data_IF_531287583679
#
_entry.id   IF_531287583679
#
_cell.length_a   1.000
_cell.length_b   1.000
_cell.length_c   1.000
_cell.angle_alpha   90.00
_cell.angle_beta   90.00
_cell.angle_gamma   90.00
#
_symmetry.space_group_name_H-M   'P 1'
#
loop_
_entity.id
_entity.type
_entity.pdbx_description
1 polymer ?
#
# COMPACT_ATOMS: atom_id res chain seq x y z
N UNK A 1 8.41 8.88 4.11
CA UNK A 1 7.14 8.02 3.83
C UNK A 1 7.20 7.48 2.38
N UNK A 2 6.52 6.31 2.18
CA UNK A 2 6.22 5.57 0.75
C UNK A 2 4.61 5.83 1.10
N UNK A 3 3.78 5.95 0.19
CA UNK A 3 2.40 5.87 0.08
C UNK A 3 1.84 4.75 -1.45
N UNK A 4 1.52 3.90 -1.22
CA UNK A 4 1.49 2.86 -2.70
C UNK A 4 -0.04 3.13 -2.49
N UNK A 5 -0.81 3.42 -3.98
CA UNK A 5 -2.35 3.38 -4.51
C UNK A 5 -2.40 2.44 -5.03
N UNK A 6 -2.65 1.17 -5.00
CA UNK A 6 -2.61 -0.06 -5.37
C UNK A 6 -4.22 -0.46 -6.05
N UNK A 7 -4.79 0.13 -7.21
CA UNK A 7 -5.80 -0.27 -7.46
C UNK A 7 -5.98 -1.58 -8.37
N UNK A 8 -7.05 -1.44 -9.32
CA UNK A 8 -7.33 -2.95 -9.96
C UNK A 8 -6.39 -3.29 -11.51
N UNK A 9 -6.02 -2.28 -11.95
CA UNK A 9 -5.46 -1.45 -13.32
C UNK A 9 -4.49 -0.59 -12.91
N UNK A 10 -4.14 -0.42 -11.87
CA UNK A 10 -2.83 0.75 -11.94
C UNK A 10 -2.46 0.78 -10.12
N UNK A 11 -1.15 1.18 -10.64
CA UNK A 11 -0.44 0.73 -9.35
C UNK A 11 0.33 2.60 -8.96
N UNK A 12 0.66 2.87 -8.31
CA UNK A 12 0.69 4.56 -8.05
C UNK A 12 1.93 4.83 -6.43
N UNK A 13 3.04 4.70 -6.93
CA UNK A 13 3.86 5.21 -5.89
C UNK A 13 3.84 6.76 -5.41
N UNK A 14 4.35 7.31 -4.31
CA UNK A 14 4.88 8.42 -3.70
C UNK A 14 5.79 8.43 -2.43
N UNK A 15 6.98 9.18 -2.83
CA UNK A 15 7.74 9.71 -2.03
C UNK A 15 7.37 10.88 -1.41
N UNK A 16 7.26 10.97 0.27
CA UNK A 16 6.94 11.89 0.80
C UNK A 16 7.62 12.78 1.53
N UNK A 17 8.05 13.62 1.88
CA UNK A 17 8.54 13.92 2.70
C UNK A 17 8.00 14.05 4.21
N UNK A 18 8.76 14.55 5.47
CA UNK A 18 8.30 14.76 6.55
C UNK A 18 6.76 15.55 6.69
N UNK A 19 6.80 16.42 5.77
CA UNK A 19 5.74 17.85 5.95
C UNK A 19 4.02 17.11 5.33
N UNK A 20 4.63 16.12 4.40
CA UNK A 20 3.42 15.51 3.48
C UNK A 20 4.28 15.77 1.89
N UNK A 21 4.76 16.50 1.91
CA UNK A 21 5.42 17.02 0.38
C UNK A 21 5.93 16.14 -0.38
N UNK A 22 4.95 15.59 -1.81
CA UNK A 22 5.33 14.56 -2.49
C UNK A 22 6.98 15.24 -3.13
N UNK A 23 8.02 14.15 -2.89
CA UNK A 23 9.50 14.35 -3.05
C UNK A 23 9.49 13.60 -4.65
N UNK A 24 9.02 12.45 -4.78
CA UNK A 24 8.47 11.72 -6.12
C UNK A 24 7.70 10.66 -6.09
N UNK A 25 7.24 11.14 -7.55
CA UNK A 25 5.77 9.80 -7.73
C UNK A 25 5.95 9.00 -8.93
N UNK A 26 5.76 7.87 -8.80
CA UNK A 26 6.03 6.48 -9.60
C UNK A 26 4.65 5.70 -10.07
N UNK A 27 4.63 5.25 -11.11
CA UNK A 27 3.50 4.67 -11.46
C UNK A 27 3.66 3.47 -12.45
N UNK A 28 3.25 2.01 -12.20
CA UNK A 28 2.91 0.99 -12.89
C UNK A 28 1.67 0.98 -13.52
N UNK A 29 1.86 -0.21 -14.82
CA UNK A 29 0.55 -0.75 -14.82
C UNK A 29 0.44 -2.22 -14.11
N UNK A 30 0.97 -2.45 -13.66
CA UNK A 30 0.63 -3.55 -12.81
C UNK A 30 0.08 -3.70 -11.64
N UNK A 31 -1.66 -3.23 -11.81
CA UNK A 31 -2.59 -3.40 -11.01
C UNK A 31 -3.13 -4.74 -10.30
N UNK A 32 -3.79 -4.91 -9.65
CA UNK A 32 -3.38 -6.26 -8.82
C UNK A 32 -3.90 -7.30 -9.62
N UNK A 33 -4.83 -7.16 -10.86
CA UNK A 33 -4.97 -8.37 -11.82
C UNK A 33 -4.19 -9.12 -12.57
N UNK A 34 -2.74 -8.14 -13.13
CA UNK A 34 -1.79 -7.82 -13.85
C UNK A 34 -0.32 -8.39 -13.32
N UNK A 35 -0.85 -8.26 -11.71
CA UNK A 35 0.91 -8.94 -11.14
C UNK A 35 0.81 -10.12 -11.30
N UNK A 36 -0.67 -10.85 -10.94
CA UNK A 36 -0.63 -12.02 -11.01
C UNK A 36 0.04 -12.64 -9.66
N UNK A 37 -0.33 -12.35 -8.40
CA UNK A 37 0.17 -12.15 -7.33
C UNK A 37 1.70 -12.51 -6.80
N UNK A 38 2.37 -12.19 -7.75
CA UNK A 38 3.73 -10.97 -7.86
C UNK A 38 3.93 -9.91 -7.29
N UNK A 39 3.11 -9.53 -5.95
CA UNK A 39 3.11 -8.03 -5.22
C UNK A 39 4.28 -7.96 -4.61
N UNK A 40 5.07 -8.58 -4.46
CA UNK A 40 6.80 -8.14 -3.58
C UNK A 40 7.10 -7.97 -4.58
N UNK A 41 7.23 -8.30 -5.58
CA UNK A 41 8.47 -8.41 -6.56
C UNK A 41 8.06 -7.10 -7.46
N UNK A 42 6.62 -6.76 -7.56
CA UNK A 42 6.15 -5.57 -8.48
C UNK A 42 6.14 -4.17 -7.62
N UNK A 43 6.44 -4.45 -5.82
CA UNK A 43 6.17 -2.94 -5.34
C UNK A 43 7.62 -3.34 -5.12
N UNK A 44 8.94 -4.05 -4.93
CA UNK A 44 10.36 -3.62 -4.67
C UNK A 44 10.59 -3.31 -5.99
N UNK A 45 10.19 -3.39 -7.38
CA UNK A 45 10.99 -2.66 -8.75
C UNK A 45 10.17 -0.94 -8.44
N UNK A 46 9.15 -0.97 -7.86
CA UNK A 46 8.33 0.47 -8.26
C UNK A 46 9.04 1.51 -7.10
N UNK A 47 9.57 0.71 -5.83
CA UNK A 47 10.07 1.40 -4.74
C UNK A 47 11.72 1.42 -4.81
N UNK A 48 12.35 0.80 -5.60
CA UNK A 48 13.58 0.81 -5.90
C UNK A 48 14.20 2.23 -5.95
N UNK A 49 15.36 2.41 -4.46
CA UNK A 49 15.77 3.18 -3.91
C UNK A 49 15.39 4.11 -3.30
N UNK A 50 13.64 3.90 -2.73
CA UNK A 50 13.00 4.39 -1.88
C UNK A 50 13.54 3.82 -0.70
N UNK A 51 13.48 5.09 0.65
CA UNK A 51 13.55 4.35 1.68
C UNK A 51 12.27 4.92 2.63
N UNK A 52 12.07 4.17 3.81
CA UNK A 52 11.25 4.13 4.92
C UNK A 52 9.96 3.32 4.92
N UNK A 53 9.04 3.25 5.96
CA UNK A 53 7.98 2.73 5.84
C UNK A 53 6.79 3.42 4.69
N UNK A 54 6.15 1.86 4.55
CA UNK A 54 5.36 1.89 3.43
C UNK A 54 3.68 2.19 3.93
N UNK A 55 2.64 2.67 3.56
CA UNK A 55 1.61 2.47 3.02
C UNK A 55 0.44 2.54 2.41
N UNK A 56 0.22 1.07 2.34
CA UNK A 56 -0.99 0.56 0.97
C UNK A 56 -1.74 1.05 1.34
N UNK A 57 -3.01 0.94 0.39
CA UNK A 57 -4.34 1.68 0.26
C UNK A 57 -5.16 1.16 -1.21
N UNK A 58 -5.82 0.98 -1.60
CA UNK A 58 -6.68 0.54 -2.46
C UNK A 58 -7.08 -0.95 -2.39
N UNK A 59 -7.08 -1.52 -3.64
CA UNK A 59 -7.66 -2.76 -4.17
C UNK A 59 -6.84 -4.07 -3.44
N UNK A 60 -5.39 -3.62 -3.51
CA UNK A 60 -4.54 -4.50 -2.75
C UNK A 60 -4.84 -5.09 -1.07
N UNK A 61 -5.60 -4.47 -0.40
CA UNK A 61 -6.44 -4.94 0.76
C UNK A 61 -7.67 -6.06 0.47
N UNK A 62 -8.16 -5.55 -1.08
CA UNK A 62 -9.73 -6.65 -0.95
C UNK A 62 -8.75 -8.32 -1.29
N UNK A 63 -10.23 -9.25 -1.08
CA UNK A 63 -9.89 -10.38 -1.38
C UNK A 63 -9.26 -10.85 -2.53
N UNK A 64 -8.75 -10.68 -3.56
CA UNK A 64 -7.63 -11.05 -4.35
C UNK A 64 -6.65 -9.98 -4.39
N UNK A 65 -6.49 -9.40 -3.26
CA UNK A 65 -4.90 -8.67 -3.19
C UNK A 65 -4.13 -9.62 -2.49
N UNK A 66 -3.25 -8.58 -1.75
CA UNK A 66 -1.77 -9.48 -1.22
C UNK A 66 -2.64 -9.60 0.00
N UNK A 67 -2.85 -8.70 1.31
CA UNK A 67 -3.62 -9.06 2.10
C UNK A 67 -5.03 -9.10 2.51
N UNK A 68 -5.81 -9.74 2.75
CA UNK A 68 -7.35 -9.28 2.76
C UNK A 68 -7.60 -8.49 3.93
N UNK A 69 -8.09 -7.03 4.02
CA UNK A 69 -7.99 -6.17 5.29
C UNK A 69 -10.05 -6.74 5.17
N UNK A 70 -10.54 -6.28 6.23
CA UNK A 70 -11.31 -6.25 6.85
C UNK A 70 -12.22 -4.75 6.59
N UNK A 71 -13.21 -4.77 6.34
CA UNK A 71 -14.10 -3.42 6.33
C UNK A 71 -14.49 -2.72 7.84
N UNK A 72 -14.59 -1.80 8.06
CA UNK A 72 -15.45 -1.99 9.13
C UNK A 72 -16.69 -1.13 8.94
N UNK A 73 -17.42 -1.23 10.07
CA UNK A 73 -18.63 -1.15 10.10
C UNK A 73 -18.82 0.72 10.09
N UNK A 74 -20.02 0.91 9.54
CA UNK A 74 -20.36 2.12 9.30
C UNK A 74 -21.29 2.73 10.39
N UNK A 75 -21.26 3.88 11.26
CA UNK A 75 -20.53 4.39 10.23
C UNK A 75 -18.96 4.47 11.28
N UNK A 76 -18.12 4.78 10.30
CA UNK A 76 -16.61 4.78 10.51
C UNK A 76 -15.89 6.18 10.48
N UNK A 77 -15.29 6.67 11.74
CA UNK A 77 -14.42 8.23 11.65
C UNK A 77 -12.79 7.31 11.37
N UNK A 78 -12.08 8.56 10.83
CA UNK A 78 -10.67 8.51 10.96
C UNK A 78 -9.73 7.83 11.34
N UNK A 79 -10.38 8.52 12.91
CA UNK A 79 -9.88 8.11 14.22
C UNK A 79 -9.86 6.33 14.22
N UNK A 80 -10.79 5.56 13.71
CA UNK A 80 -11.34 3.74 13.51
C UNK A 80 -11.08 3.64 12.77
N UNK A 81 -10.51 4.49 11.20
CA UNK A 81 -9.70 3.86 10.05
C UNK A 81 -8.00 3.63 11.04
N UNK A 82 -7.70 4.44 11.42
CA UNK A 82 -6.21 4.84 12.04
C UNK A 82 -5.97 3.74 12.88
N UNK A 83 -6.81 3.00 13.71
CA UNK A 83 -6.74 2.13 15.26
C UNK A 83 -6.85 0.84 14.30
N UNK A 84 -7.32 0.51 13.33
CA UNK A 84 -7.99 -0.80 12.60
C UNK A 84 -6.85 -0.91 11.22
N UNK A 85 -5.92 -0.18 11.35
CA UNK A 85 -4.93 -0.26 10.65
C UNK A 85 -3.70 -1.17 10.82
N UNK A 86 -3.19 -2.10 9.88
CA UNK A 86 -2.18 -3.54 9.96
C UNK A 86 -1.21 -3.11 9.57
N UNK A 87 -0.18 -3.58 10.64
CA UNK A 87 1.39 -3.66 10.40
C UNK A 87 2.07 -4.93 9.86
N UNK A 88 2.67 -5.01 8.48
CA UNK A 88 3.25 -6.27 8.16
C UNK A 88 4.47 -6.37 7.98
N UNK A 89 5.37 -7.34 8.34
CA UNK A 89 6.66 -7.09 8.56
C UNK A 89 7.53 -8.33 8.12
N UNK A 90 6.94 -9.14 7.21
CA UNK A 90 7.01 -10.71 6.45
C UNK A 90 6.97 -10.36 5.32
N UNK A 91 6.01 -9.52 4.72
CA UNK A 91 5.47 -9.08 3.41
C UNK A 91 6.86 -8.62 2.19
N UNK A 92 7.62 -7.91 2.84
CA UNK A 92 8.29 -7.67 2.02
C UNK A 92 9.85 -7.44 2.96
N UNK A 93 10.77 -8.22 2.43
CA UNK A 93 11.78 -8.13 3.43
C UNK A 93 12.64 -7.14 4.09
N UNK A 94 12.77 -6.39 5.41
CA UNK A 94 13.57 -5.62 5.70
C UNK A 94 12.55 -4.04 5.33
N UNK A 95 11.33 -4.40 5.49
CA UNK A 95 10.43 -3.32 4.84
C UNK A 95 9.31 -3.38 6.16
N UNK A 96 8.93 -2.40 6.43
CA UNK A 96 7.01 -2.32 7.65
C UNK A 96 6.19 -1.85 6.59
N UNK A 97 5.03 -2.68 6.43
CA UNK A 97 4.18 -2.48 5.38
C UNK A 97 2.67 -2.14 6.79
N UNK A 98 1.88 -1.00 6.21
CA UNK A 98 1.05 -0.51 6.68
C UNK A 98 -0.20 -0.92 6.01
N UNK A 99 -1.10 -1.52 6.10
CA UNK A 99 -2.52 -1.15 5.32
C UNK A 99 -3.43 -0.31 5.85
N UNK A 100 -4.29 0.46 5.32
CA UNK A 100 -5.68 0.84 5.88
C UNK A 100 -6.71 -0.86 5.41
N UNK A 101 -7.45 -0.28 7.05
CA UNK A 101 -9.17 -1.18 6.48
C UNK A 101 -10.14 -0.57 5.25
N UNK A 102 -10.83 -0.82 4.76
CA UNK A 102 -11.95 -0.48 3.83
C UNK A 102 -13.27 0.07 4.16
#
# INVERSE_FOLDING_TARGET
>A
MIAIDWGTSSLRGYLLAADGTVLEQRRGSDGILACQGRFADVLSTLIDGWDGPLLLSGMIGSRNGWVEQAYLPCPADTAALAQAMRSYTDLLPGRTLCSCPA
#
